data_IF_506379361261
#
_entry.id   IF_506379361261
#
_cell.length_a   1.000
_cell.length_b   1.000
_cell.length_c   1.000
_cell.angle_alpha   90.00
_cell.angle_beta   90.00
_cell.angle_gamma   90.00
#
_symmetry.space_group_name_H-M   'P 1'
#
loop_
_entity.id
_entity.type
_entity.pdbx_description
1 polymer ?
#
# COMPACT_ATOMS: atom_id res chain seq x y z
N UNK A 1 9.71 6.97 9.06
CA UNK A 1 9.39 8.24 9.38
C UNK A 1 8.13 8.33 10.65
N UNK A 2 7.78 8.38 11.64
CA UNK A 2 7.01 8.53 12.23
C UNK A 2 5.87 9.94 12.10
N UNK A 3 4.41 9.67 12.16
CA UNK A 3 3.63 11.11 12.16
C UNK A 3 2.84 10.87 13.13
N UNK A 4 2.77 11.84 13.70
CA UNK A 4 1.55 11.89 14.99
C UNK A 4 0.65 12.49 14.66
N UNK A 5 -0.60 12.24 14.28
CA UNK A 5 -2.00 13.04 14.23
C UNK A 5 -2.51 13.36 15.55
N UNK A 6 -3.01 14.78 15.53
CA UNK A 6 -3.57 15.24 16.77
C UNK A 6 -4.26 16.87 16.04
N UNK A 7 -5.72 16.81 16.50
CA UNK A 7 -6.56 18.05 15.87
C UNK A 7 -5.95 18.09 14.40
N UNK A 8 -6.05 16.98 13.37
CA UNK A 8 -5.72 17.28 12.06
C UNK A 8 -4.61 18.02 11.97
N UNK A 9 -3.46 17.99 12.82
CA UNK A 9 -2.43 18.46 12.86
C UNK A 9 -1.01 17.23 13.02
N UNK A 10 0.10 17.48 12.25
CA UNK A 10 1.05 16.55 11.75
C UNK A 10 2.19 16.71 12.38
N UNK A 11 2.62 15.65 13.39
CA UNK A 11 4.19 16.20 14.08
C UNK A 11 5.51 14.99 13.89
N UNK A 12 6.45 15.35 13.54
CA UNK A 12 7.07 14.24 13.74
C UNK A 12 8.25 14.34 14.94
N UNK A 13 8.00 12.62 15.11
CA UNK A 13 8.55 12.66 17.06
C UNK A 13 9.37 11.02 16.52
N UNK A 14 10.18 11.16 17.73
CA UNK A 14 11.14 9.48 17.78
C UNK A 14 10.17 8.73 18.84
N UNK A 15 10.36 7.47 18.23
CA UNK A 15 8.91 6.51 19.12
C UNK A 15 9.86 6.61 20.98
N UNK A 16 8.75 6.85 22.10
CA UNK A 16 9.05 6.43 23.44
C UNK A 16 8.24 4.92 23.44
N UNK A 17 9.26 4.21 23.79
CA UNK A 17 8.86 3.03 23.84
C UNK A 17 7.63 2.27 24.67
N UNK A 18 7.47 3.09 26.12
CA UNK A 18 6.39 2.85 26.80
C UNK A 18 5.26 3.45 26.67
N UNK A 19 4.46 3.80 25.28
CA UNK A 19 3.68 4.84 25.23
C UNK A 19 2.64 4.71 24.37
N UNK A 20 2.76 3.73 23.50
CA UNK A 20 1.93 3.18 22.39
C UNK A 20 0.83 1.75 23.02
N UNK A 21 -0.55 2.54 22.55
CA UNK A 21 -1.43 1.60 22.65
C UNK A 21 -1.63 0.61 21.51
N UNK A 22 -1.76 -0.94 21.18
CA UNK A 22 -1.77 -1.83 20.28
C UNK A 22 -2.74 -1.46 19.07
N UNK A 23 -3.81 -0.57 19.53
CA UNK A 23 -4.86 -0.01 19.02
C UNK A 23 -4.62 1.10 18.40
N UNK A 24 -3.55 2.34 18.13
CA UNK A 24 -3.45 3.12 17.55
C UNK A 24 -2.42 3.42 17.28
N UNK A 25 -1.30 2.67 17.23
CA UNK A 25 -0.32 2.67 16.20
C UNK A 25 -0.35 1.78 14.89
N UNK A 26 -0.54 2.23 13.73
CA UNK A 26 -0.25 1.73 12.37
C UNK A 26 1.08 1.61 11.94
N UNK A 27 1.09 0.67 11.14
CA UNK A 27 2.54 0.18 10.50
C UNK A 27 2.03 -0.10 9.11
N UNK A 28 2.63 0.73 7.87
CA UNK A 28 2.02 0.95 6.34
C UNK A 28 3.33 0.29 5.64
N UNK A 29 3.65 -0.41 4.79
CA UNK A 29 4.45 -0.41 3.97
C UNK A 29 4.04 -0.76 3.07
N UNK A 30 5.20 -0.92 1.59
CA UNK A 30 4.76 -0.64 0.16
C UNK A 30 5.45 -2.12 0.15
N UNK A 31 4.47 -3.10 -0.94
CA UNK A 31 4.92 -4.75 -1.71
C UNK A 31 4.68 -4.34 -2.59
N UNK A 32 5.49 -5.14 -3.78
CA UNK A 32 5.47 -4.47 -5.14
C UNK A 32 4.95 -6.18 -5.49
N UNK A 33 4.13 -6.87 -6.15
CA UNK A 33 3.86 -8.20 -7.06
C UNK A 33 3.84 -7.84 -8.65
N UNK A 34 4.79 -8.67 -8.59
CA UNK A 34 4.99 -8.85 -10.37
C UNK A 34 4.01 -10.10 -10.91
N UNK A 35 2.60 -9.74 -11.36
CA UNK A 35 1.40 -10.95 -11.87
C UNK A 35 2.18 -11.40 -12.77
N UNK A 36 2.90 -10.97 -13.93
CA UNK A 36 2.99 -11.77 -14.91
C UNK A 36 4.08 -12.40 -15.32
N UNK A 37 5.28 -12.68 -13.87
CA UNK A 37 6.70 -13.01 -13.91
C UNK A 37 6.48 -14.26 -14.62
N UNK A 38 6.87 -14.91 -15.00
CA UNK A 38 7.18 -16.42 -15.62
C UNK A 38 8.32 -16.57 -14.60
N UNK A 39 8.46 -18.60 -14.29
CA UNK A 39 9.50 -18.81 -13.08
C UNK A 39 11.02 -18.46 -13.67
N UNK A 40 11.73 -18.36 -12.84
CA UNK A 40 13.16 -18.07 -13.34
C UNK A 40 14.19 -19.14 -14.18
N UNK A 41 13.38 -20.27 -13.64
CA UNK A 41 14.06 -21.22 -14.13
C UNK A 41 13.10 -22.24 -14.93
N UNK A 42 12.97 -23.12 -16.03
CA UNK A 42 12.09 -23.92 -16.82
C UNK A 42 12.54 -25.37 -16.87
N UNK A 43 12.11 -26.26 -16.65
CA UNK A 43 12.25 -27.43 -16.96
C UNK A 43 13.05 -28.24 -18.30
N UNK A 44 13.75 -28.19 -19.08
CA UNK A 44 14.38 -28.48 -20.21
C UNK A 44 14.41 -30.12 -20.47
N UNK A 45 13.69 -30.41 -21.19
CA UNK A 45 14.18 -32.05 -21.61
C UNK A 45 15.41 -31.63 -22.76
N UNK A 46 16.29 -32.58 -22.90
CA UNK A 46 17.33 -32.38 -23.49
C UNK A 46 17.50 -31.84 -24.83
N UNK A 47 16.81 -31.89 -25.69
CA UNK A 47 16.55 -31.97 -26.48
C UNK A 47 16.56 -30.16 -27.52
N UNK A 48 15.98 -29.60 -25.95
CA UNK A 48 15.04 -27.93 -26.26
C UNK A 48 15.41 -27.02 -25.90
N UNK A 49 17.11 -26.29 -26.09
CA UNK A 49 17.90 -25.25 -25.38
C UNK A 49 17.06 -24.03 -26.37
N UNK A 50 16.15 -23.76 -25.13
CA UNK A 50 15.20 -22.36 -25.59
C UNK A 50 16.09 -21.16 -25.28
N UNK A 51 16.21 -20.22 -26.11
CA UNK A 51 16.88 -18.96 -26.22
C UNK A 51 16.45 -18.32 -24.60
N UNK A 52 17.29 -17.34 -23.83
CA UNK A 52 16.31 -16.87 -22.53
C UNK A 52 15.56 -15.78 -23.00
N UNK A 53 14.52 -15.96 -22.09
CA UNK A 53 13.36 -15.53 -22.17
C UNK A 53 13.25 -13.97 -21.57
N UNK A 54 13.23 -12.97 -21.51
CA UNK A 54 12.97 -11.44 -21.06
C UNK A 54 11.34 -12.00 -20.22
N UNK A 55 11.89 -11.97 -18.98
CA UNK A 55 10.86 -11.76 -17.98
C UNK A 55 9.93 -10.50 -18.19
N UNK A 56 8.59 -10.70 -18.16
CA UNK A 56 7.55 -9.48 -18.05
C UNK A 56 7.74 -9.23 -16.26
N UNK A 57 8.08 -8.19 -16.31
CA UNK A 57 7.85 -7.24 -14.97
C UNK A 57 6.70 -6.57 -14.75
N UNK A 58 5.80 -6.72 -15.63
CA UNK A 58 4.44 -5.78 -14.83
C UNK A 58 4.38 -5.91 -13.54
N UNK A 59 4.45 -5.12 -12.88
CA UNK A 59 3.93 -4.77 -11.44
C UNK A 59 2.50 -4.19 -10.86
N UNK A 60 1.99 -4.57 -9.88
CA UNK A 60 1.36 -3.71 -9.22
C UNK A 60 2.11 -3.64 -7.42
N UNK A 61 1.51 -2.18 -7.20
CA UNK A 61 2.19 -2.37 -5.96
C UNK A 61 1.48 -2.07 -5.08
N UNK A 62 1.15 -2.68 -3.76
CA UNK A 62 0.34 -2.52 -2.95
C UNK A 62 0.60 -1.77 -1.52
N UNK A 63 0.39 -0.59 -1.39
CA UNK A 63 0.20 0.18 0.07
C UNK A 63 -0.43 -0.90 1.28
N UNK A 64 0.10 -1.65 1.98
CA UNK A 64 -0.74 -1.98 3.29
C UNK A 64 -0.53 -1.70 4.85
N UNK A 65 -1.02 -2.02 5.60
CA UNK A 65 -1.05 -1.64 7.01
C UNK A 65 -2.15 -2.46 7.64
N UNK A 66 -1.65 -2.16 8.98
CA UNK A 66 -2.78 -2.66 9.95
C UNK A 66 -1.94 -2.21 11.46
N UNK A 67 -2.82 -2.23 12.46
CA UNK A 67 -2.23 -1.89 14.41
C UNK A 67 -1.76 -3.39 14.40
N UNK A 68 -1.14 -3.30 15.66
CA UNK A 68 -0.75 -4.59 16.75
C UNK A 68 -2.21 -5.27 17.41
N UNK A 69 -3.23 -4.67 17.66
CA UNK A 69 -4.37 -5.21 17.94
C UNK A 69 -5.26 -6.10 16.71
N UNK A 70 -4.72 -6.35 15.85
CA UNK A 70 -4.97 -7.02 14.43
C UNK A 70 -5.79 -6.41 13.28
N UNK A 71 -5.96 -5.00 13.67
CA UNK A 71 -6.73 -4.13 12.62
C UNK A 71 -5.80 -4.08 11.27
N UNK A 72 -6.46 -4.11 9.98
CA UNK A 72 -6.41 -4.19 8.93
C UNK A 72 -6.76 -2.79 8.37
N UNK A 73 -6.03 -1.92 7.57
CA UNK A 73 -6.48 -0.56 6.52
C UNK A 73 -7.30 -1.36 5.50
N UNK A 74 -7.65 -0.25 4.78
CA UNK A 74 -8.03 -1.12 3.44
C UNK A 74 -6.86 -0.60 2.40
N UNK A 75 -6.36 -1.36 1.76
CA UNK A 75 -5.26 -1.35 1.11
C UNK A 75 -5.26 -0.17 0.11
N UNK A 76 -4.44 0.69 -0.76
CA UNK A 76 -4.14 1.22 -1.59
C UNK A 76 -3.04 0.07 -2.37
N UNK A 77 -4.11 -0.10 -3.99
CA UNK A 77 -3.33 -0.98 -4.78
C UNK A 77 -2.80 0.54 -6.11
N UNK A 78 -1.97 0.27 -6.66
CA UNK A 78 -1.02 0.96 -7.78
C UNK A 78 -1.00 -0.17 -8.90
N UNK A 79 -1.45 0.52 -10.20
CA UNK A 79 -0.91 -0.27 -11.13
C UNK A 79 -1.05 0.81 -12.21
N UNK A 80 -0.64 0.23 -13.38
CA UNK A 80 0.13 1.13 -14.95
C UNK A 80 -1.22 2.03 -15.23
N UNK A 81 -2.49 1.39 -15.93
CA UNK A 81 -3.40 1.66 -16.39
C UNK A 81 -4.45 2.34 -15.42
N UNK A 82 -4.98 3.16 -15.58
CA UNK A 82 -6.50 4.06 -15.27
C UNK A 82 -7.55 2.96 -15.01
N UNK A 83 -7.52 2.26 -15.79
CA UNK A 83 -8.46 1.41 -15.79
C UNK A 83 -8.07 -0.12 -15.82
N UNK A 84 -7.77 -0.91 -15.45
CA UNK A 84 -7.26 -2.12 -16.26
C UNK A 84 -8.06 -3.15 -16.54
N UNK A 85 -7.98 -3.82 -18.10
CA UNK A 85 -9.19 -4.75 -18.70
C UNK A 85 -9.57 -5.25 -17.55
N UNK A 86 -8.74 -5.93 -16.51
CA UNK A 86 -9.80 -6.81 -15.69
C UNK A 86 -10.54 -6.14 -14.70
N UNK A 87 -10.66 -4.79 -14.97
CA UNK A 87 -11.98 -5.09 -14.16
C UNK A 87 -13.36 -5.04 -15.00
N UNK A 88 -12.78 -4.88 -15.97
CA UNK A 88 -14.12 -4.78 -16.97
C UNK A 88 -15.37 -4.42 -17.19
N UNK A 89 -16.36 -4.29 -16.55
CA UNK A 89 -17.47 -3.30 -16.71
C UNK A 89 -17.82 -2.86 -14.78
N UNK A 90 -16.99 -3.70 -14.59
CA UNK A 90 -17.07 -3.46 -12.70
C UNK A 90 -16.81 -1.69 -12.52
N UNK A 91 -17.70 -1.69 -11.00
CA UNK A 91 -17.72 -0.10 -11.04
C UNK A 91 -16.22 -0.32 -9.55
N UNK A 92 -15.15 0.28 -9.62
CA UNK A 92 -13.82 0.43 -9.28
C UNK A 92 -13.88 0.68 -7.49
N UNK A 93 -14.88 1.79 -7.31
CA UNK A 93 -15.23 2.15 -6.21
C UNK A 93 -15.67 1.54 -5.10
N UNK A 94 -16.48 0.53 -5.84
CA UNK A 94 -17.02 -1.08 -5.25
C UNK A 94 -15.92 -2.23 -4.74
N UNK A 95 -14.75 -1.88 -5.22
CA UNK A 95 -14.11 -3.00 -4.54
C UNK A 95 -13.36 -3.01 -3.61
N UNK A 96 -12.59 -4.00 -2.80
CA UNK A 96 -12.25 -3.80 -1.31
C UNK A 96 -10.91 -2.74 -1.26
N UNK A 97 -10.77 -2.56 -1.98
CA UNK A 97 -9.48 -1.27 -1.76
C UNK A 97 -9.41 -0.15 -3.03
N UNK A 98 -8.72 1.04 -2.55
CA UNK A 98 -7.81 1.77 -3.09
C UNK A 98 -7.31 1.91 -4.65
N UNK A 99 -7.68 2.11 -5.64
CA UNK A 99 -7.05 2.27 -6.93
C UNK A 99 -6.27 3.36 -7.55
N UNK A 100 -5.20 3.49 -7.80
CA UNK A 100 -4.81 4.66 -8.29
C UNK A 100 -3.76 3.99 -9.50
N UNK A 101 -3.60 4.67 -10.21
CA UNK A 101 -2.23 4.77 -11.77
C UNK A 101 -1.63 5.32 -12.03
N UNK A 102 -0.42 5.06 -11.93
CA UNK A 102 0.90 5.33 -12.00
C UNK A 102 1.78 4.93 -13.32
N UNK A 103 3.11 5.14 -13.71
CA UNK A 103 3.31 4.75 -15.16
C UNK A 103 4.31 3.80 -14.74
N UNK A 104 4.95 4.09 -13.30
CA UNK A 104 6.11 2.89 -12.76
C UNK A 104 5.26 2.11 -11.96
N UNK A 105 3.87 1.93 -11.45
CA UNK A 105 2.94 1.27 -10.75
C UNK A 105 4.02 1.15 -9.31
N UNK A 106 4.42 2.67 -8.29
CA UNK A 106 5.18 2.80 -7.34
C UNK A 106 4.11 3.62 -6.84
N UNK A 107 4.11 3.37 -5.46
CA UNK A 107 3.57 4.96 -4.82
C UNK A 107 4.61 6.27 -5.00
N UNK A 108 4.14 7.25 -5.54
CA UNK A 108 4.73 8.42 -5.54
C UNK A 108 4.36 9.17 -4.27
N UNK A 109 4.98 10.30 -3.70
CA UNK A 109 4.34 10.69 -2.78
C UNK A 109 3.15 11.78 -2.86
N UNK A 110 3.01 12.04 -4.11
CA UNK A 110 1.26 12.41 -4.65
C UNK A 110 0.61 11.37 -3.99
N UNK A 111 0.72 10.66 -4.43
CA UNK A 111 -0.37 9.18 -4.23
C UNK A 111 -0.64 8.91 -2.79
N UNK A 112 0.64 8.44 -1.89
CA UNK A 112 0.85 8.86 -1.22
C UNK A 112 0.38 9.71 0.01
N UNK A 113 0.29 10.96 -0.02
CA UNK A 113 -0.18 12.15 0.43
C UNK A 113 -1.61 12.41 -0.19
N UNK A 114 -2.69 11.97 -1.40
CA UNK A 114 -3.80 11.57 -1.37
C UNK A 114 -4.30 10.72 -0.58
N UNK A 115 -3.96 9.17 -0.27
CA UNK A 115 -4.57 8.40 0.37
C UNK A 115 -4.38 8.73 1.93
N UNK A 116 -3.45 9.43 2.53
CA UNK A 116 -3.31 9.83 4.00
C UNK A 116 -3.97 10.72 4.10
N UNK A 117 -4.05 11.81 3.44
CA UNK A 117 -5.40 12.66 3.80
C UNK A 117 -6.68 12.58 3.73
N UNK A 118 -6.58 11.90 2.48
CA UNK A 118 -8.40 11.39 1.65
C UNK A 118 -8.72 10.41 2.33
N UNK A 119 -8.00 9.02 2.80
CA UNK A 119 -8.03 8.08 3.52
C UNK A 119 -8.10 7.70 4.56
N UNK A 120 -7.05 7.40 4.86
CA UNK A 120 -5.93 7.47 6.42
C UNK A 120 -6.86 8.25 7.60
N UNK A 121 -6.35 9.40 7.59
CA UNK A 121 -7.17 10.38 8.90
C UNK A 121 -8.74 10.58 8.39
N UNK A 122 -9.15 10.45 7.28
CA UNK A 122 -11.07 10.42 7.40
C UNK A 122 -11.34 9.40 8.02
N UNK A 123 -10.84 7.79 7.98
CA UNK A 123 -11.07 6.44 8.75
C UNK A 123 -10.89 6.42 9.57
N UNK A 124 -9.51 7.61 10.41
CA UNK A 124 -9.09 7.70 11.82
C UNK A 124 -10.18 8.33 12.85
N UNK A 125 -10.35 9.15 12.13
CA UNK A 125 -11.37 10.64 12.45
C UNK A 125 -13.13 9.80 12.73
N UNK A 126 -13.41 9.09 11.92
CA UNK A 126 -14.30 8.46 11.94
C UNK A 126 -14.82 7.49 13.09
N UNK A 127 -13.39 6.65 13.43
CA UNK A 127 -12.92 6.03 14.43
C UNK A 127 -13.21 5.78 15.45
N UNK A 128 -12.06 6.77 16.11
CA UNK A 128 -12.18 7.38 17.08
C UNK A 128 -12.48 9.12 17.10
N UNK A 129 -12.98 9.62 16.79
CA UNK A 129 -13.56 11.03 17.01
C UNK A 129 -12.18 12.42 16.57
N UNK A 130 -12.36 13.57 17.24
CA UNK A 130 -11.24 14.41 16.68
C UNK A 130 -10.07 14.41 17.52
N UNK A 131 -10.06 14.45 19.10
CA UNK A 131 -9.41 14.07 20.10
C UNK A 131 -8.57 13.01 20.12
N UNK A 132 -8.38 12.02 19.45
CA UNK A 132 -7.63 10.83 19.15
C UNK A 132 -6.26 11.11 18.84
N UNK A 133 -5.23 10.19 19.58
CA UNK A 133 -4.20 10.18 18.56
C UNK A 133 -3.68 8.58 17.99
N UNK A 134 -3.16 8.91 16.61
CA UNK A 134 -2.81 7.87 16.05
C UNK A 134 -1.30 8.03 15.74
N UNK A 135 -0.29 6.63 15.52
CA UNK A 135 0.46 6.92 15.33
C UNK A 135 0.72 5.95 14.13
N UNK A 136 1.36 7.10 12.70
CA UNK A 136 1.40 5.93 11.38
C UNK A 136 3.18 6.00 11.64
N UNK A 137 3.58 4.72 11.62
CA UNK A 137 4.87 4.05 11.34
C UNK A 137 4.69 3.77 9.77
N UNK A 138 5.75 4.53 9.23
CA UNK A 138 6.46 4.73 7.66
C UNK A 138 8.24 3.94 7.49
N UNK A 139 8.19 3.32 6.74
CA UNK A 139 9.84 3.14 6.43
C UNK A 139 10.67 4.23 5.60
N UNK A 140 11.83 4.69 5.69
CA UNK A 140 12.34 5.51 5.58
C UNK A 140 12.57 5.99 3.99
N UNK A 141 11.47 5.63 3.10
CA UNK A 141 11.64 5.42 1.86
C UNK A 141 11.80 7.44 1.00
#
# INVERSE_FOLDING_TARGET
MLLQLHNSKFYSHKLLPNIIDPTNAYNVDETGFCFNKLPTRSYVSDNNIRGGFKQNKTRLSLLSGGNMAGERLKPLVIGKAKRPRAFGSRDITSLPVYYEAQDNAWVSSQIFWHWFLEHFIVEMEQRYGPDFYVYLILDNC
#
